data_IF_836223243763
#
_entry.id   IF_836223243763
#
_cell.length_a   1.000
_cell.length_b   1.000
_cell.length_c   1.000
_cell.angle_alpha   90.00
_cell.angle_beta   90.00
_cell.angle_gamma   90.00
#
_symmetry.space_group_name_H-M   'P 1'
#
loop_
_entity.id
_entity.type
_entity.pdbx_description
1 polymer ?
#
# COMPACT_ATOMS: atom_id res chain seq x y z
N UNK A 1 -6.58 41.79 7.78
CA UNK A 1 -5.42 41.12 6.90
C UNK A 1 -4.52 40.20 7.40
N UNK A 2 -3.30 41.01 8.16
CA UNK A 2 -2.21 40.25 8.12
C UNK A 2 -2.43 39.31 9.42
N UNK A 3 -3.37 39.27 10.69
CA UNK A 3 -3.47 38.45 11.37
C UNK A 3 -4.30 37.04 10.92
N UNK A 4 -5.40 37.01 9.78
CA UNK A 4 -5.80 35.89 8.72
C UNK A 4 -4.54 34.98 8.64
N UNK A 5 -3.52 36.48 7.68
CA UNK A 5 -2.80 34.90 6.96
C UNK A 5 -1.71 34.25 7.78
N UNK A 6 -1.56 34.89 8.65
CA UNK A 6 -0.59 34.32 9.67
C UNK A 6 -1.53 32.95 10.50
N UNK A 7 -2.90 33.35 10.88
CA UNK A 7 -3.67 32.11 10.98
C UNK A 7 -3.38 30.86 9.80
N UNK A 8 -3.86 31.38 8.61
CA UNK A 8 -3.60 30.38 7.66
C UNK A 8 -2.08 29.99 7.94
N UNK A 9 -1.52 30.30 8.20
CA UNK A 9 -0.02 29.38 7.91
C UNK A 9 0.06 28.64 8.95
N UNK A 10 -0.34 29.16 10.38
CA UNK A 10 -0.08 28.27 11.15
C UNK A 10 -0.91 27.08 11.37
N UNK A 11 -2.59 27.36 10.94
CA UNK A 11 -3.21 26.33 10.42
C UNK A 11 -2.19 24.75 9.43
N UNK A 12 -1.55 25.73 7.82
CA UNK A 12 -1.27 24.69 6.82
C UNK A 12 0.13 24.56 7.72
N UNK A 13 0.89 25.03 8.60
CA UNK A 13 1.89 24.46 9.51
C UNK A 13 1.49 22.97 10.13
N UNK A 14 0.28 23.06 10.80
CA UNK A 14 0.11 22.15 11.80
C UNK A 14 -0.13 21.13 10.75
N UNK A 15 -1.13 21.19 9.91
CA UNK A 15 -2.10 20.46 8.81
C UNK A 15 -0.73 19.59 8.23
N UNK A 16 0.25 20.39 7.70
CA UNK A 16 1.47 19.84 7.19
C UNK A 16 2.57 19.27 8.01
N UNK A 17 2.59 18.80 9.21
CA UNK A 17 3.27 18.36 10.40
C UNK A 17 2.48 17.35 10.78
N UNK A 18 1.24 17.30 10.82
CA UNK A 18 0.03 16.07 10.97
C UNK A 18 0.55 15.25 9.54
N UNK A 19 0.25 15.18 8.73
CA UNK A 19 0.70 14.46 7.58
C UNK A 19 1.98 14.32 7.02
N UNK A 20 3.33 14.67 7.59
CA UNK A 20 4.63 14.17 7.88
C UNK A 20 4.80 13.26 9.05
N UNK A 21 3.81 13.21 9.97
CA UNK A 21 4.02 12.61 11.00
C UNK A 21 3.25 11.09 10.85
N UNK A 22 2.27 10.94 9.72
CA UNK A 22 2.08 10.17 9.20
C UNK A 22 2.60 9.15 8.27
N UNK A 23 2.55 9.94 7.51
CA UNK A 23 4.34 9.90 6.78
C UNK A 23 5.02 8.77 6.88
N UNK A 24 6.03 9.42 7.93
CA UNK A 24 7.05 8.49 8.95
C UNK A 24 6.29 7.12 9.52
N UNK A 25 5.15 7.33 10.22
CA UNK A 25 4.59 6.40 10.49
C UNK A 25 3.97 4.83 9.67
N UNK A 26 3.91 5.48 8.42
CA UNK A 26 3.23 4.16 7.69
C UNK A 26 4.29 3.45 7.41
N UNK A 27 3.84 1.84 7.38
CA UNK A 27 4.45 0.47 7.32
C UNK A 27 4.84 1.10 5.61
N UNK A 28 6.25 0.34 5.17
CA UNK A 28 6.58 1.11 3.54
C UNK A 28 6.99 -0.82 3.57
N UNK A 29 6.22 -0.80 2.04
CA UNK A 29 6.56 -2.55 1.60
C UNK A 29 6.79 -2.33 0.24
N UNK A 30 8.21 -2.55 -0.19
CA UNK A 30 8.49 -2.98 -1.78
C UNK A 30 7.16 -4.07 -2.28
N UNK A 31 7.24 -3.49 -3.64
CA UNK A 31 6.68 -4.47 -4.34
C UNK A 31 7.34 -4.68 -5.36
N UNK A 32 7.37 -6.07 -6.06
CA UNK A 32 8.17 -6.36 -7.26
C UNK A 32 7.73 -7.31 -7.97
N UNK A 33 7.32 -7.66 -9.51
CA UNK A 33 6.96 -8.60 -10.25
C UNK A 33 8.45 -8.27 -11.45
N UNK A 34 8.11 -9.89 -11.68
CA UNK A 34 8.79 -9.80 -13.13
C UNK A 34 8.40 -10.04 -14.22
N UNK A 35 7.94 -9.72 -15.23
CA UNK A 35 7.12 -9.97 -16.16
C UNK A 35 7.98 -10.70 -17.46
N UNK A 36 8.28 -12.47 -17.85
CA UNK A 36 8.45 -13.24 -18.49
C UNK A 36 7.95 -13.42 -19.83
N UNK A 37 8.47 -13.87 -20.79
CA UNK A 37 7.79 -14.27 -21.83
C UNK A 37 7.23 -15.82 -21.75
N UNK A 38 6.16 -16.39 -22.23
CA UNK A 38 5.71 -18.06 -22.08
C UNK A 38 4.41 -17.60 -22.00
N UNK A 39 3.77 -18.90 -22.14
CA UNK A 39 2.55 -18.88 -21.32
C UNK A 39 1.99 -19.50 -19.95
N UNK A 40 1.58 -18.75 -19.00
CA UNK A 40 0.81 -19.58 -17.63
C UNK A 40 2.44 -19.88 -16.39
N UNK A 41 3.53 -19.05 -17.15
CA UNK A 41 4.21 -19.01 -15.93
C UNK A 41 4.30 -18.07 -14.72
N UNK A 42 4.21 -19.01 -13.39
CA UNK A 42 3.94 -17.85 -12.31
C UNK A 42 5.35 -18.92 -11.42
N UNK A 43 6.50 -18.00 -11.43
CA UNK A 43 7.81 -18.23 -10.50
C UNK A 43 7.51 -17.73 -9.26
N UNK A 44 7.32 -18.25 -7.90
CA UNK A 44 7.43 -17.85 -6.67
C UNK A 44 8.14 -17.36 -6.00
N UNK A 45 9.11 -16.59 -5.71
CA UNK A 45 9.85 -15.97 -5.29
C UNK A 45 9.70 -15.73 -3.65
N UNK A 46 10.19 -16.59 -2.60
CA UNK A 46 9.90 -16.49 -1.14
C UNK A 46 10.55 -15.30 -0.86
N UNK A 47 10.51 -14.19 -0.70
CA UNK A 47 11.16 -13.39 0.23
C UNK A 47 10.11 -12.40 1.10
N UNK A 48 11.05 -12.82 2.46
CA UNK A 48 9.84 -12.48 3.40
C UNK A 48 10.26 -10.42 3.98
N UNK A 49 10.80 -9.99 3.48
CA UNK A 49 10.88 -8.61 3.60
C UNK A 49 9.91 -8.02 2.77
N UNK A 50 9.55 -8.40 1.19
CA UNK A 50 9.16 -7.36 -0.22
C UNK A 50 8.02 -7.71 -0.42
N UNK A 51 6.63 -7.43 -0.84
CA UNK A 51 5.70 -7.98 -1.44
C UNK A 51 6.18 -8.50 -2.89
N UNK A 52 7.04 -9.80 -3.21
CA UNK A 52 7.21 -10.34 -4.39
C UNK A 52 6.39 -11.11 -5.04
N UNK A 53 5.95 -11.10 -6.28
CA UNK A 53 4.83 -11.42 -6.90
C UNK A 53 5.68 -12.26 -8.22
N UNK A 54 6.96 -12.43 -8.06
CA UNK A 54 7.86 -12.99 -8.66
C UNK A 54 8.06 -13.27 -10.04
N UNK A 55 8.00 -14.37 -10.92
CA UNK A 55 7.73 -14.41 -12.06
C UNK A 55 6.58 -14.65 -13.21
N UNK A 56 5.62 -13.46 -13.66
CA UNK A 56 4.36 -13.67 -14.03
C UNK A 56 4.58 -13.79 -15.39
N UNK A 57 4.00 -14.23 -16.44
CA UNK A 57 3.67 -14.25 -17.72
C UNK A 57 2.57 -13.20 -17.99
N UNK A 58 2.27 -12.56 -19.19
CA UNK A 58 1.52 -11.84 -19.57
C UNK A 58 -0.03 -12.77 -19.13
N UNK A 59 -1.14 -11.89 -18.97
CA UNK A 59 -2.35 -12.22 -18.60
C UNK A 59 -2.40 -13.00 -17.07
N UNK A 60 -0.86 -13.09 -16.74
CA UNK A 60 -0.74 -13.43 -15.40
C UNK A 60 -1.12 -12.76 -14.16
N UNK A 61 -1.67 -13.22 -13.08
CA UNK A 61 -2.20 -13.01 -12.02
C UNK A 61 -1.93 -13.19 -10.63
N UNK A 62 -1.49 -12.77 -9.60
CA UNK A 62 -0.54 -13.07 -8.90
C UNK A 62 -1.79 -12.47 -7.14
N UNK A 63 -2.17 -12.31 -6.54
CA UNK A 63 -2.60 -12.22 -4.86
C UNK A 63 -1.55 -12.28 -4.00
N UNK A 64 -1.21 -11.60 -3.46
CA UNK A 64 -0.27 -11.40 -2.02
C UNK A 64 -1.47 -10.99 -0.87
N UNK A 65 -1.25 -11.75 0.52
CA UNK A 65 -1.79 -10.76 1.62
C UNK A 65 -1.09 -10.06 2.76
N UNK A 66 -1.33 -9.35 3.19
CA UNK A 66 -0.99 -8.91 4.83
C UNK A 66 -1.89 -8.06 5.63
N UNK A 67 -1.74 -8.79 6.66
CA UNK A 67 -2.50 -8.61 7.76
C UNK A 67 -2.23 -7.51 8.77
N UNK A 68 -3.24 -7.04 8.83
CA UNK A 68 -3.27 -5.78 9.76
C UNK A 68 -4.05 -6.05 11.19
N UNK A 69 -3.51 -6.58 12.21
CA UNK A 69 -3.78 -6.65 13.97
C UNK A 69 -4.04 -4.90 14.23
N UNK A 70 -5.51 -4.72 15.16
CA UNK A 70 -5.10 -3.72 15.86
C UNK A 70 -5.17 -4.09 17.42
N UNK A 71 -3.55 -4.22 18.26
CA UNK A 71 -3.57 -4.23 19.74
C UNK A 71 -4.24 -3.55 20.55
N UNK A 72 -4.38 -2.13 20.11
CA UNK A 72 -4.46 -1.06 20.72
C UNK A 72 -6.06 -1.12 21.41
N UNK A 73 -5.95 -0.18 22.31
CA UNK A 73 -7.84 -0.23 23.01
C UNK A 73 -8.64 0.57 22.23
N UNK A 74 -8.37 1.77 21.04
CA UNK A 74 -9.06 2.46 20.21
C UNK A 74 -9.06 1.91 18.60
N UNK A 75 -10.55 2.32 18.31
CA UNK A 75 -10.35 1.78 16.70
C UNK A 75 -9.55 2.46 16.00
N UNK A 76 -8.71 1.56 15.05
CA UNK A 76 -7.65 2.13 13.71
C UNK A 76 -8.19 2.28 12.73
N UNK A 77 -8.00 3.53 11.89
CA UNK A 77 -8.36 3.70 10.36
C UNK A 77 -7.48 3.03 9.96
N UNK A 78 -7.38 2.45 8.91
CA UNK A 78 -6.33 2.19 7.62
C UNK A 78 -6.29 2.36 6.53
N UNK A 79 -5.58 2.81 5.75
CA UNK A 79 -5.66 3.30 4.46
C UNK A 79 -4.21 2.65 3.49
N UNK A 80 -4.40 2.15 2.28
CA UNK A 80 -3.18 1.76 2.16
C UNK A 80 -3.02 2.19 0.63
N UNK A 81 -2.04 2.82 0.23
CA UNK A 81 -1.83 4.39 -0.77
C UNK A 81 -0.36 2.88 -1.61
N UNK A 82 -1.09 2.80 -2.84
CA UNK A 82 0.28 2.45 -3.89
C UNK A 82 1.05 3.33 -4.75
N UNK A 83 2.33 3.06 -5.22
CA UNK A 83 3.00 4.06 -6.13
C UNK A 83 4.21 3.39 -6.46
N UNK A 84 4.38 3.89 -7.86
CA UNK A 84 5.22 3.33 -8.60
C UNK A 84 5.08 2.65 -10.07
N UNK A 85 5.59 2.31 -10.76
CA UNK A 85 5.05 1.38 -12.02
C UNK A 85 4.43 0.01 -12.00
N UNK A 86 4.69 -0.65 -11.07
CA UNK A 86 3.72 -1.28 -10.77
C UNK A 86 2.13 -1.25 -9.80
N UNK A 87 2.21 -0.29 -9.26
CA UNK A 87 1.04 0.40 -8.46
C UNK A 87 -0.25 0.77 -9.65
N UNK A 88 -0.56 0.75 -11.27
CA UNK A 88 -1.51 1.26 -12.00
C UNK A 88 -1.79 -0.49 -12.44
N UNK A 89 -0.74 -1.40 -12.09
CA UNK A 89 -1.28 -3.06 -12.34
C UNK A 89 -1.60 -4.06 -11.11
N UNK A 90 -1.46 -2.87 -9.81
CA UNK A 90 -2.45 -3.84 -8.86
C UNK A 90 -3.64 -3.22 -7.94
N UNK A 91 -4.40 -4.15 -8.18
CA UNK A 91 -5.41 -3.94 -7.15
C UNK A 91 -5.29 -4.50 -5.63
N UNK A 92 -5.89 -3.36 -4.72
CA UNK A 92 -5.72 -3.44 -3.50
C UNK A 92 -7.41 -3.44 -2.97
N UNK A 93 -7.38 -4.40 -1.88
CA UNK A 93 -9.28 -4.81 -1.51
C UNK A 93 -8.68 -5.52 -0.02
N UNK A 94 -9.28 -4.62 0.82
CA UNK A 94 -9.99 -3.12 1.26
C UNK A 94 -8.50 -2.32 0.99
N UNK A 95 -8.66 -1.44 0.48
CA UNK A 95 -7.97 0.01 0.46
C UNK A 95 -8.02 0.87 1.79
N UNK A 96 -9.47 1.00 2.21
CA UNK A 96 -9.73 1.91 3.29
C UNK A 96 -10.66 0.95 4.29
N UNK A 97 -10.56 0.81 5.71
CA UNK A 97 -11.28 0.07 6.37
C UNK A 97 -10.98 0.87 7.92
N UNK A 98 -11.64 0.45 8.46
CA UNK A 98 -12.17 0.27 9.97
C UNK A 98 -10.87 -0.73 10.99
N UNK A 99 -10.02 -1.36 11.84
CA UNK A 99 -10.01 -2.18 12.66
C UNK A 99 -9.96 -2.48 14.08
N UNK A 100 -11.14 -2.83 14.54
CA UNK A 100 -11.56 -2.34 16.00
C UNK A 100 -10.23 -2.95 17.00
N UNK A 101 -10.26 -2.75 17.97
CA UNK A 101 -9.45 -3.35 19.27
C UNK A 101 -9.89 -4.98 18.83
N UNK A 102 -8.34 -5.42 18.91
CA UNK A 102 -8.30 -6.89 19.30
C UNK A 102 -8.27 -7.69 17.83
N UNK A 103 -8.79 -6.84 16.67
CA UNK A 103 -8.94 -7.30 15.76
C UNK A 103 -8.12 -7.32 14.53
N UNK A 104 -7.73 -8.23 13.56
CA UNK A 104 -7.65 -8.24 12.30
C UNK A 104 -8.22 -8.57 11.22
N UNK A 105 -7.17 -7.14 10.16
CA UNK A 105 -8.21 -7.48 8.79
C UNK A 105 -7.37 -7.41 8.21
N UNK A 106 -7.65 -8.39 7.11
CA UNK A 106 -6.68 -8.73 5.62
C UNK A 106 -6.37 -7.95 4.31
N UNK A 107 -5.48 -7.12 3.95
CA UNK A 107 -5.01 -6.37 3.01
C UNK A 107 -5.27 -7.65 1.74
N UNK A 108 -5.66 -7.52 0.45
CA UNK A 108 -5.22 -8.38 -0.66
C UNK A 108 -4.66 -7.39 -1.59
N UNK A 109 -3.32 -7.45 -1.82
CA UNK A 109 -2.80 -6.93 -3.29
C UNK A 109 -2.60 -8.12 -4.05
N UNK A 110 -3.60 -7.47 -5.79
CA UNK A 110 -3.69 -8.70 -6.52
C UNK A 110 -2.83 -7.60 -7.54
N UNK A 111 -1.82 -8.36 -8.54
CA UNK A 111 -1.10 -7.78 -9.55
C UNK A 111 -1.69 -8.85 -10.26
N UNK A 112 -2.03 -7.81 -11.79
CA UNK A 112 -2.62 -8.34 -13.25
C UNK A 112 -1.77 -8.04 -14.16
N UNK A 113 -0.86 -8.32 -14.54
CA UNK A 113 -0.13 -7.93 -15.88
C UNK A 113 -0.84 -8.10 -17.35
N UNK A 114 -0.62 -6.96 -17.63
CA UNK A 114 -1.85 -6.77 -19.41
C UNK A 114 -1.20 -7.24 -20.29
N UNK A 115 -1.98 -7.91 -21.55
CA UNK A 115 -0.99 -8.96 -22.55
C UNK A 115 -0.36 -7.47 -23.29
N UNK A 116 -0.52 -6.63 -23.03
CA UNK A 116 0.15 -5.85 -23.72
C UNK A 116 1.86 -4.72 -22.65
N UNK A 117 2.01 -6.02 -21.56
CA UNK A 117 3.12 -5.71 -20.60
C UNK A 117 4.30 -5.66 -21.66
N UNK A 118 5.15 -4.62 -21.21
CA UNK A 118 6.90 -5.31 -21.28
C UNK A 118 7.55 -6.01 -20.99
N UNK A 119 8.76 -7.31 -21.63
CA UNK A 119 9.16 -8.07 -20.53
C UNK A 119 9.91 -7.65 -20.00
N UNK A 120 10.02 -7.30 -18.63
CA UNK A 120 11.00 -6.63 -17.58
C UNK A 120 10.94 -6.60 -16.36
N UNK A 121 11.22 -6.64 -15.22
CA UNK A 121 10.95 -5.97 -14.19
C UNK A 121 10.27 -5.03 -13.70
N UNK A 122 9.12 -4.68 -13.09
CA UNK A 122 8.27 -3.65 -12.80
C UNK A 122 8.36 -3.62 -10.93
N UNK A 123 8.45 -2.42 -10.58
CA UNK A 123 8.74 -2.33 -9.31
C UNK A 123 7.37 -1.30 -8.28
N UNK A 124 7.21 -0.94 -7.51
CA UNK A 124 6.70 -0.35 -6.66
C UNK A 124 6.52 -0.28 -5.09
N UNK A 125 6.01 0.20 -4.25
CA UNK A 125 5.62 0.67 -2.77
C UNK A 125 4.44 0.58 -2.61
N UNK A 126 4.02 -0.19 -1.28
CA UNK A 126 2.97 0.27 -0.68
C UNK A 126 3.42 0.50 0.28
N UNK A 127 2.24 1.75 0.91
CA UNK A 127 1.96 2.77 2.45
C UNK A 127 0.68 1.86 3.14
N UNK A 128 0.97 1.43 4.14
CA UNK A 128 0.08 1.18 5.08
C UNK A 128 0.07 2.05 5.91
N UNK A 129 -0.95 3.24 5.75
CA UNK A 129 -1.26 3.92 7.26
C UNK A 129 -2.10 3.88 8.20
N UNK A 130 -1.82 3.75 9.51
CA UNK A 130 -2.85 3.46 10.53
C UNK A 130 -2.66 4.43 11.38
N UNK A 131 -4.00 5.18 11.21
CA UNK A 131 -4.66 6.39 12.15
C UNK A 131 -5.30 6.16 13.49
N UNK A 132 -4.98 6.04 14.34
CA UNK A 132 -5.76 5.89 15.51
C UNK A 132 -7.79 6.93 15.02
N UNK A 133 -8.30 6.36 15.37
CA UNK A 133 -9.85 7.13 15.43
C UNK A 133 -9.82 7.58 17.10
N UNK A 134 -9.46 8.33 17.41
CA UNK A 134 -10.35 9.10 18.30
C UNK A 134 -12.09 9.39 18.37
N UNK A 135 -12.85 8.39 19.25
CA UNK A 135 -14.22 8.20 19.52
C UNK A 135 -14.64 10.01 19.52
#
# INVERSE_FOLDING_TARGET
MKKIKIAILVVLGVIALFVLVQIINASKYDMVVNVVEGENVVGVNPLTERLDFGDLSRNGRLARQVSVANGGGIDTYVMVWTRGELSDLVRVDPNFFIVAPGQEAKISLEVRIPPSAETRKYEGKVWVFRIPKPI
#
